data_IF_404956027030
#
_entry.id   IF_404956027030
#
_cell.length_a   1.000
_cell.length_b   1.000
_cell.length_c   1.000
_cell.angle_alpha   90.00
_cell.angle_beta   90.00
_cell.angle_gamma   90.00
#
_symmetry.space_group_name_H-M   'P 1'
#
loop_
_entity.id
_entity.type
_entity.pdbx_description
1 polymer ?
#
# COMPACT_ATOMS: atom_id res chain seq x y z
N UNK A 1 -11.79 0.53 -10.81
CA UNK A 1 -12.49 2.10 -10.52
C UNK A 1 -11.28 2.57 -10.01
N UNK A 2 -10.49 3.29 -10.16
CA UNK A 2 -9.46 4.30 -9.31
C UNK A 2 -10.08 5.11 -8.54
N UNK A 3 -10.37 4.97 -7.48
CA UNK A 3 -11.04 5.84 -6.34
C UNK A 3 -10.33 5.88 -4.85
N UNK A 4 -10.42 6.62 -4.14
CA UNK A 4 -9.53 7.37 -2.63
C UNK A 4 -10.34 6.10 -1.68
N UNK A 5 -11.51 5.49 -2.14
CA UNK A 5 -12.18 4.41 -1.26
C UNK A 5 -11.03 3.64 -0.67
N UNK A 6 -10.24 3.04 -1.20
CA UNK A 6 -9.69 1.74 -0.61
C UNK A 6 -7.94 2.56 0.16
N UNK A 7 -7.91 3.87 -0.17
CA UNK A 7 -6.84 4.40 0.69
C UNK A 7 -7.53 4.45 1.83
N UNK A 8 -8.66 5.38 2.07
CA UNK A 8 -9.31 5.46 3.46
C UNK A 8 -9.73 3.81 4.13
N UNK A 9 -10.37 3.28 3.72
CA UNK A 9 -10.18 1.96 4.84
C UNK A 9 -9.03 0.80 4.71
N UNK A 10 -7.99 1.45 4.13
CA UNK A 10 -7.00 0.93 4.88
C UNK A 10 -6.33 1.71 5.72
N UNK A 11 -6.79 2.87 5.54
CA UNK A 11 -5.72 4.15 6.50
C UNK A 11 -6.86 3.68 7.79
N UNK A 12 -8.01 3.77 7.69
CA UNK A 12 -8.88 3.23 9.06
C UNK A 12 -8.10 1.91 9.84
N UNK A 13 -8.23 0.91 9.39
CA UNK A 13 -7.15 -0.80 9.53
C UNK A 13 -6.37 -0.03 10.42
N UNK A 14 -5.42 0.47 9.36
CA UNK A 14 -4.44 0.60 10.26
C UNK A 14 -4.23 1.52 11.36
N UNK A 15 -4.89 2.27 11.05
CA UNK A 15 -4.84 3.50 12.20
C UNK A 15 -5.48 2.71 13.48
N UNK A 16 -6.16 1.90 13.50
CA UNK A 16 -7.09 1.20 14.34
C UNK A 16 -5.67 0.34 14.79
N UNK A 17 -4.80 -0.36 14.14
CA UNK A 17 -4.19 -1.49 14.80
C UNK A 17 -3.25 -0.44 15.47
N UNK A 18 -3.04 -0.02 14.98
CA UNK A 18 -1.95 1.51 15.90
C UNK A 18 -2.44 2.02 17.37
N UNK A 19 -3.57 2.00 17.35
CA UNK A 19 -4.42 2.60 18.73
C UNK A 19 -4.24 0.68 19.17
N UNK A 20 -4.81 -0.24 18.83
CA UNK A 20 -4.37 -1.46 19.18
C UNK A 20 -3.14 -1.58 19.70
N UNK A 21 -1.62 -1.33 18.68
CA UNK A 21 -0.47 -1.63 19.66
C UNK A 21 -0.16 -0.57 20.84
N UNK A 22 -0.87 0.88 20.40
CA UNK A 22 -0.81 1.68 22.15
C UNK A 22 -1.21 1.27 23.28
N UNK A 23 -2.24 0.32 22.97
CA UNK A 23 -3.39 -0.08 24.80
C UNK A 23 -2.32 -0.99 24.73
N UNK A 24 -2.51 -2.16 24.43
CA UNK A 24 -2.60 -3.40 24.56
C UNK A 24 -0.20 -3.91 24.63
N UNK A 25 0.39 -3.08 24.18
CA UNK A 25 1.46 -3.55 24.64
C UNK A 25 1.77 -3.53 26.06
N UNK A 26 2.53 -4.75 26.87
CA UNK A 26 2.68 -4.67 28.09
C UNK A 26 3.83 -4.18 28.50
N UNK A 27 3.53 -4.36 29.78
CA UNK A 27 4.66 -2.63 30.60
C UNK A 27 5.89 -3.63 30.89
N UNK A 28 6.86 -3.14 30.61
CA UNK A 28 7.83 -3.51 30.59
C UNK A 28 9.51 -2.71 30.22
N UNK A 29 10.36 -3.27 30.59
CA UNK A 29 11.81 -2.02 30.08
C UNK A 29 11.87 -1.82 29.01
N UNK A 30 11.95 -2.62 27.77
CA UNK A 30 11.53 -2.20 26.49
C UNK A 30 9.87 -2.12 26.00
N UNK A 31 9.15 -0.99 27.01
CA UNK A 31 7.70 -1.16 26.25
C UNK A 31 7.62 0.02 25.40
N UNK A 32 8.12 0.83 25.32
CA UNK A 32 8.52 2.13 24.71
C UNK A 32 8.82 1.47 22.97
N UNK A 33 10.22 0.81 23.24
CA UNK A 33 10.53 0.41 21.82
C UNK A 33 9.80 -0.58 20.94
N UNK A 34 9.15 -1.67 21.48
CA UNK A 34 8.15 -2.20 20.98
C UNK A 34 6.97 -1.51 20.59
N UNK A 35 6.39 -0.69 21.15
CA UNK A 35 5.23 -0.02 21.03
C UNK A 35 5.41 1.11 19.46
N UNK A 36 6.72 1.59 19.27
CA UNK A 36 7.05 2.91 18.86
C UNK A 36 7.14 1.36 17.71
N UNK A 37 8.05 0.60 17.64
CA UNK A 37 8.46 -0.13 16.75
C UNK A 37 7.23 -0.96 15.91
N UNK A 38 6.46 -1.03 16.21
CA UNK A 38 5.35 -1.69 15.86
C UNK A 38 4.73 -0.21 15.16
N UNK A 39 4.40 0.54 15.60
CA UNK A 39 3.74 1.64 15.23
C UNK A 39 4.43 2.31 13.85
N UNK A 40 5.94 2.07 13.59
CA UNK A 40 6.89 2.54 12.94
C UNK A 40 6.63 1.73 11.69
N UNK A 41 6.60 0.59 11.69
CA UNK A 41 6.37 -0.37 10.59
C UNK A 41 4.92 -0.80 9.83
N UNK A 42 4.25 -0.50 10.75
CA UNK A 42 2.87 -0.03 10.13
C UNK A 42 2.80 0.57 9.38
N UNK A 43 3.19 2.20 9.67
CA UNK A 43 2.78 3.08 8.94
C UNK A 43 4.04 3.01 8.07
N UNK A 44 5.00 2.60 7.92
CA UNK A 44 6.23 2.72 6.54
C UNK A 44 5.22 0.91 5.72
N UNK A 45 4.68 0.51 5.95
CA UNK A 45 4.23 -0.49 5.39
C UNK A 45 2.80 0.18 4.20
N UNK A 46 2.09 0.72 5.44
CA UNK A 46 1.14 1.60 4.53
C UNK A 46 1.50 2.82 3.76
N UNK A 47 2.76 3.61 3.86
CA UNK A 47 3.17 4.69 2.69
C UNK A 47 3.59 3.73 1.83
N UNK A 48 4.20 2.74 1.91
CA UNK A 48 4.64 1.81 0.17
C UNK A 48 3.35 1.18 -0.43
N UNK A 49 2.79 0.55 0.50
CA UNK A 49 1.16 0.42 -0.43
C UNK A 49 0.41 1.23 -1.17
N UNK A 50 0.19 2.70 0.19
CA UNK A 50 -0.56 4.06 -0.57
C UNK A 50 0.60 4.66 -2.09
N UNK A 51 1.49 5.01 -1.89
CA UNK A 51 2.10 5.28 -2.69
C UNK A 51 2.19 5.07 -4.64
N UNK A 52 2.80 2.98 -3.89
CA UNK A 52 2.45 2.56 -5.43
C UNK A 52 0.83 2.00 -5.99
N UNK A 53 0.11 2.16 -5.26
CA UNK A 53 -1.50 2.62 -5.57
C UNK A 53 -1.31 4.00 -6.17
N UNK A 54 -1.25 4.80 -5.90
CA UNK A 54 -1.10 6.47 -6.28
C UNK A 54 -0.65 6.26 -7.61
N UNK A 55 0.52 5.62 -7.29
CA UNK A 55 1.05 5.57 -8.99
C UNK A 55 0.29 4.75 -10.51
N UNK A 56 -0.65 4.23 -9.52
CA UNK A 56 -1.27 3.86 -10.72
C UNK A 56 -2.89 4.25 -11.16
N UNK A 57 -2.86 5.16 -10.17
CA UNK A 57 -4.51 5.73 -10.06
C UNK A 57 -4.93 6.77 -11.47
N UNK A 58 -3.94 7.47 -12.09
CA UNK A 58 -4.19 8.39 -13.23
C UNK A 58 -2.88 7.77 -14.07
N UNK A 59 -2.66 6.60 -14.61
CA UNK A 59 -1.51 6.50 -15.36
C UNK A 59 -0.90 7.34 -17.23
N UNK A 60 -0.22 7.58 -16.76
CA UNK A 60 0.18 8.92 -17.87
C UNK A 60 0.86 7.30 -19.05
N UNK A 61 1.60 6.30 -19.16
CA UNK A 61 2.20 5.72 -19.49
C UNK A 61 1.09 4.47 -19.94
N UNK A 62 0.91 3.73 -20.61
CA UNK A 62 -0.06 2.57 -20.86
C UNK A 62 1.23 1.23 -21.35
N UNK A 63 0.82 0.18 -20.97
CA UNK A 63 1.61 -1.05 -21.16
C UNK A 63 2.13 -0.93 -22.82
N UNK A 64 3.29 -0.99 -23.39
CA UNK A 64 3.34 -1.11 -25.37
C UNK A 64 2.92 -2.74 -25.35
N UNK A 65 2.80 -4.28 -24.18
CA UNK A 65 2.55 -5.38 -24.87
C UNK A 65 1.84 -5.40 -25.53
N UNK A 66 0.70 -4.81 -25.55
CA UNK A 66 -0.79 -4.66 -26.26
C UNK A 66 0.00 -4.53 -27.69
N UNK A 67 0.58 -3.60 -28.00
CA UNK A 67 0.87 -3.19 -29.56
C UNK A 67 1.57 -4.73 -29.84
N UNK A 68 2.67 -5.20 -29.52
CA UNK A 68 3.72 -5.84 -29.56
C UNK A 68 2.49 -6.99 -30.07
N UNK A 69 1.70 -7.55 -29.34
CA UNK A 69 0.73 -8.27 -29.57
C UNK A 69 0.04 -8.17 -30.26
N UNK A 70 -0.53 -7.36 -31.43
CA UNK A 70 -1.35 -6.64 -32.40
C UNK A 70 -0.44 -6.86 -33.47
N UNK A 71 0.80 -6.36 -33.22
CA UNK A 71 1.71 -6.13 -34.47
C UNK A 71 2.37 -7.64 -35.10
N UNK A 72 2.40 -8.62 -33.84
CA UNK A 72 3.09 -10.20 -34.46
C UNK A 72 1.54 -10.58 -34.35
N UNK A 73 0.04 -10.78 -34.42
CA UNK A 73 -0.55 -10.83 -34.97
C UNK A 73 -0.76 -10.75 -36.56
N UNK A 74 -0.59 -9.53 -36.99
CA UNK A 74 -0.46 -8.79 -37.84
C UNK A 74 0.73 -9.44 -39.00
N UNK A 75 1.64 -9.87 -38.45
CA UNK A 75 2.78 -10.18 -39.39
C UNK A 75 2.40 -11.59 -39.55
N UNK A 76 1.50 -12.14 -38.49
CA UNK A 76 1.50 -13.87 -38.90
C UNK A 76 0.23 -13.90 -39.98
N UNK A 77 -0.16 -13.41 -40.44
CA UNK A 77 -1.30 -12.94 -41.75
C UNK A 77 -0.66 -12.93 -43.01
#
# INVERSE_FOLDING_TARGET
MATVLPILFLLAIVAALMTCAALFTPKGPNQVVIRTGIMLSLAACYLMWMVTYLAQLHPLLRALRGYLRLAHQLTRQ
#
